data_IF_272661475189
#
_entry.id   IF_272661475189
#
_cell.length_a   1.000
_cell.length_b   1.000
_cell.length_c   1.000
_cell.angle_alpha   90.00
_cell.angle_beta   90.00
_cell.angle_gamma   90.00
#
_symmetry.space_group_name_H-M   'P 1'
#
loop_
_entity.id
_entity.type
_entity.pdbx_description
1 polymer ?
#
# COMPACT_ATOMS: atom_id res chain seq x y z
N UNK A 1 -25.76 -9.42 15.82
CA UNK A 1 -23.95 -8.64 15.43
C UNK A 1 -24.00 -10.28 14.19
N UNK A 2 -24.16 -10.43 13.08
CA UNK A 2 -24.79 -11.35 11.89
C UNK A 2 -23.14 -10.90 10.97
N UNK A 3 -22.12 -11.61 11.49
CA UNK A 3 -20.79 -11.60 10.65
C UNK A 3 -20.65 -12.52 9.51
N UNK A 4 -21.35 -12.56 8.67
CA UNK A 4 -21.47 -13.83 7.38
C UNK A 4 -20.51 -14.15 6.93
N UNK A 5 -19.94 -15.96 7.43
CA UNK A 5 -18.90 -16.69 7.64
C UNK A 5 -19.21 -17.02 5.74
N UNK A 6 -19.51 -16.51 4.83
CA UNK A 6 -19.47 -17.04 3.28
C UNK A 6 -18.78 -15.91 2.48
N UNK A 7 -18.38 -15.21 2.63
CA UNK A 7 -17.01 -14.34 2.00
C UNK A 7 -15.82 -14.92 2.99
N UNK A 8 -14.30 -15.49 2.64
CA UNK A 8 -13.67 -15.71 2.97
C UNK A 8 -12.53 -14.15 3.62
N UNK A 9 -13.23 -13.46 2.98
CA UNK A 9 -13.09 -12.02 3.57
C UNK A 9 -13.98 -11.25 4.24
N UNK A 10 -13.97 -10.50 5.30
CA UNK A 10 -14.79 -9.71 5.21
C UNK A 10 -14.78 -8.14 4.45
N UNK A 11 -16.09 -7.52 4.39
CA UNK A 11 -16.19 -6.30 3.30
C UNK A 11 -15.30 -5.45 3.65
N UNK A 12 -14.94 -4.92 5.10
CA UNK A 12 -13.87 -4.40 5.45
C UNK A 12 -12.44 -4.60 4.95
N UNK A 13 -12.20 -6.20 4.57
CA UNK A 13 -10.76 -6.46 4.41
C UNK A 13 -10.72 -6.62 2.85
N UNK A 14 -11.72 -6.69 2.22
CA UNK A 14 -11.61 -6.13 0.57
C UNK A 14 -11.81 -5.05 0.47
N UNK A 15 -12.28 -4.27 1.46
CA UNK A 15 -11.79 -2.35 0.82
C UNK A 15 -10.15 -2.26 1.43
N UNK A 16 -9.80 -2.66 2.64
CA UNK A 16 -8.21 -2.57 2.75
C UNK A 16 -7.67 -3.08 1.67
N UNK A 17 -7.85 -3.98 1.41
CA UNK A 17 -6.65 -4.55 0.03
C UNK A 17 -6.90 -3.93 -0.71
N UNK A 18 -8.11 -3.48 -1.44
CA UNK A 18 -8.05 -2.33 -2.64
C UNK A 18 -7.50 -1.11 -2.65
N UNK A 19 -7.69 -0.88 -0.84
CA UNK A 19 -6.76 1.16 -0.96
C UNK A 19 -5.21 0.97 -0.62
N UNK A 20 -4.63 -0.42 -0.28
CA UNK A 20 -3.68 -0.72 -0.46
C UNK A 20 -3.17 -0.66 -1.83
N UNK A 21 -3.39 -1.62 -2.60
CA UNK A 21 -3.16 -1.49 -4.06
C UNK A 21 -3.04 -0.38 -4.56
N UNK A 22 -4.05 0.67 -4.40
CA UNK A 22 -3.89 1.93 -4.55
C UNK A 22 -3.16 2.48 -4.12
N UNK A 23 -2.48 2.01 -2.99
CA UNK A 23 -1.69 2.77 -2.26
C UNK A 23 -0.10 3.03 -2.82
N UNK A 24 0.21 1.99 -3.01
CA UNK A 24 1.28 1.00 -3.82
C UNK A 24 1.33 2.07 -5.14
N UNK A 25 0.07 2.10 -6.33
CA UNK A 25 0.28 2.50 -7.41
C UNK A 25 0.93 4.13 -6.89
N UNK A 26 0.16 4.56 -6.20
CA UNK A 26 0.36 6.11 -6.21
C UNK A 26 1.99 6.24 -5.80
N UNK A 27 2.44 5.49 -4.82
CA UNK A 27 4.12 5.73 -4.49
C UNK A 27 5.06 5.07 -5.26
N UNK A 28 4.71 4.58 -6.50
CA UNK A 28 5.29 3.94 -7.56
C UNK A 28 4.74 4.94 -8.46
N UNK A 29 3.96 5.90 -9.44
CA UNK A 29 4.24 7.02 -9.81
C UNK A 29 4.75 8.09 -9.38
N UNK A 30 4.13 8.16 -7.84
CA UNK A 30 4.84 9.25 -7.70
C UNK A 30 5.90 9.19 -6.42
N UNK A 31 7.14 9.07 -7.10
CA UNK A 31 8.40 8.49 -5.80
C UNK A 31 8.24 9.26 -4.59
N UNK A 32 7.94 10.73 -4.92
CA UNK A 32 8.34 12.01 -4.07
C UNK A 32 7.03 12.68 -3.48
N UNK A 33 6.32 11.58 -2.95
CA UNK A 33 5.15 12.07 -2.51
C UNK A 33 5.03 11.65 -1.09
N UNK A 34 4.69 12.65 -0.13
CA UNK A 34 4.24 12.51 1.18
C UNK A 34 3.70 11.38 1.32
N UNK A 35 4.12 10.34 2.01
CA UNK A 35 3.60 9.07 2.89
C UNK A 35 1.89 9.64 3.65
N UNK A 36 2.00 10.83 4.09
CA UNK A 36 0.51 11.41 4.63
C UNK A 36 -0.39 12.04 3.36
N UNK A 37 0.25 12.03 2.01
CA UNK A 37 -0.92 12.47 0.79
C UNK A 37 -1.13 11.27 0.58
N UNK A 38 -0.21 10.42 0.31
CA UNK A 38 -0.58 9.29 -0.37
C UNK A 38 -1.97 8.13 0.43
N UNK A 39 -1.46 8.29 1.92
CA UNK A 39 -2.92 7.90 2.90
C UNK A 39 -4.11 8.49 2.75
N UNK A 40 -4.28 10.11 2.46
CA UNK A 40 -5.09 10.69 2.42
C UNK A 40 -6.03 10.40 1.45
N UNK A 41 -5.30 10.26 0.33
CA UNK A 41 -5.60 9.65 -1.33
C UNK A 41 -6.48 8.53 -1.50
N UNK A 42 -6.06 7.09 -0.44
CA UNK A 42 -6.69 6.09 -0.60
C UNK A 42 -7.98 5.76 0.76
N UNK A 43 -8.04 7.28 1.31
CA UNK A 43 -8.95 7.28 2.62
C UNK A 43 -8.68 7.35 3.91
N UNK A 44 -7.44 7.58 3.86
CA UNK A 44 -7.13 7.66 5.53
C UNK A 44 -6.62 8.96 5.83
N UNK A 45 -7.40 9.35 6.94
CA UNK A 45 -6.67 10.24 7.56
C UNK A 45 -5.44 10.40 8.34
N UNK A 46 -5.27 9.33 9.04
CA UNK A 46 -3.93 9.40 10.46
C UNK A 46 -3.12 8.00 9.36
N UNK A 47 -2.20 8.99 8.94
CA UNK A 47 -0.68 8.32 8.17
C UNK A 47 0.04 7.31 8.92
N UNK A 48 -0.16 7.52 10.10
CA UNK A 48 0.11 6.35 11.64
C UNK A 48 -0.47 4.84 11.28
N UNK A 49 -1.86 5.20 11.61
CA UNK A 49 -2.63 4.10 11.27
C UNK A 49 -2.58 3.90 9.83
N UNK A 50 -2.43 4.06 8.62
CA UNK A 50 -2.41 4.15 7.68
C UNK A 50 -0.78 3.21 6.98
N UNK A 51 0.07 3.42 7.64
CA UNK A 51 1.22 2.79 7.92
C UNK A 51 0.89 1.34 8.32
N UNK A 52 0.47 1.32 9.59
CA UNK A 52 0.29 -0.06 10.24
C UNK A 52 -0.37 -0.84 8.91
N UNK A 53 -1.30 -0.38 8.67
CA UNK A 53 -2.36 -1.19 7.79
C UNK A 53 -1.66 -1.80 6.77
N UNK A 54 -0.97 -0.90 6.01
CA UNK A 54 0.17 -1.44 4.91
C UNK A 54 0.82 -2.11 5.65
N UNK A 55 1.66 -1.77 6.55
CA UNK A 55 2.77 -2.45 6.99
C UNK A 55 1.62 -4.29 6.98
N UNK A 56 1.10 -4.12 7.65
CA UNK A 56 -0.25 -5.70 8.19
C UNK A 56 -0.63 -6.00 6.98
N UNK A 57 -0.64 -4.97 5.78
CA UNK A 57 -1.20 -5.91 4.34
C UNK A 57 0.31 -6.52 3.31
N UNK A 58 1.64 -5.73 3.90
CA UNK A 58 2.16 -5.65 2.48
C UNK A 58 4.25 -6.27 3.27
N UNK A 59 3.71 -6.56 4.76
CA UNK A 59 5.13 -6.88 5.28
C UNK A 59 6.01 -5.63 5.75
N UNK A 60 5.94 -4.48 5.41
CA UNK A 60 6.40 -3.41 5.30
C UNK A 60 6.34 -2.11 5.32
N UNK A 61 7.00 -0.63 5.43
CA UNK A 61 6.36 0.09 6.05
C UNK A 61 5.95 0.42 4.28
N UNK A 62 5.40 2.02 4.17
CA UNK A 62 4.96 2.50 2.58
C UNK A 62 6.36 2.94 2.44
N UNK A 63 7.17 4.04 3.12
CA UNK A 63 8.10 4.30 2.50
C UNK A 63 9.25 3.46 2.58
N UNK A 64 9.50 2.50 2.80
CA UNK A 64 10.32 1.08 2.59
C UNK A 64 9.76 0.17 1.45
N UNK A 65 9.19 0.47 1.39
CA UNK A 65 8.28 -0.76 0.29
C UNK A 65 8.41 0.42 -0.91
N UNK A 66 8.18 1.22 -0.77
CA UNK A 66 8.65 2.28 -2.03
C UNK A 66 10.13 2.29 -2.27
N UNK A 67 10.46 2.64 -1.22
CA UNK A 67 12.52 2.33 -2.07
C UNK A 67 13.17 1.23 -2.41
N UNK A 68 11.91 -0.08 -1.77
CA UNK A 68 12.72 -1.43 -2.62
C UNK A 68 12.40 -1.53 -3.76
N UNK A 69 11.12 -0.79 -4.38
CA UNK A 69 10.31 -0.75 -5.25
C UNK A 69 11.39 -0.42 -6.14
N UNK A 70 11.55 1.38 -6.34
CA UNK A 70 12.37 1.54 -6.49
C UNK A 70 13.84 1.31 -7.01
N UNK A 71 15.11 0.62 -5.98
CA UNK A 71 15.82 -0.40 -6.41
C UNK A 71 15.94 -1.22 -7.08
N UNK A 72 14.25 -2.31 -6.98
CA UNK A 72 14.15 -3.16 -7.78
C UNK A 72 14.23 -3.20 -9.44
N UNK A 73 14.27 -1.98 -9.64
CA UNK A 73 14.00 -1.52 -11.24
C UNK A 73 15.62 -1.24 -11.59
N UNK A 74 16.78 -1.02 -10.90
CA UNK A 74 17.85 -1.10 -11.26
C UNK A 74 18.53 -2.15 -12.22
N UNK A 75 17.53 -3.43 -12.12
CA UNK A 75 18.86 -4.60 -12.97
C UNK A 75 18.05 -4.98 -14.12
N UNK A 76 17.69 -4.42 -14.99
CA UNK A 76 17.13 -4.96 -16.11
C UNK A 76 17.42 -3.84 -17.09
N UNK A 77 18.80 -3.41 -17.22
CA UNK A 77 19.39 -2.43 -18.62
C UNK A 77 20.95 -2.33 -18.37
N UNK A 78 21.74 -3.35 -18.50
CA UNK A 78 23.01 -3.77 -18.97
C UNK A 78 23.04 -5.29 -19.60
N UNK A 79 22.62 -5.67 -20.96
CA UNK A 79 23.45 -5.20 -22.22
C UNK A 79 25.09 -5.91 -22.30
N UNK A 80 25.49 -6.59 -22.17
CA UNK A 80 25.39 -7.36 -23.94
C UNK A 80 26.33 -6.05 -24.93
#
# INVERSE_FOLDING_TARGET
MLYNKEYGTSPLQYLTDLRIARAKEILLKHPDINIKTAASTVGYEDSRYFSRIFKNETGMTPSAWAEQEKSGFVGDTAGK
#
